data_IF_933661243065
#
_entry.id   IF_933661243065
#
_cell.length_a   1.000
_cell.length_b   1.000
_cell.length_c   1.000
_cell.angle_alpha   90.00
_cell.angle_beta   90.00
_cell.angle_gamma   90.00
#
_symmetry.space_group_name_H-M   'P 1'
#
loop_
_entity.id
_entity.type
_entity.pdbx_description
1 polymer ?
#
# COMPACT_ATOMS: atom_id res chain seq x y z
N UNK A 1 -5.91 29.44 4.95
CA UNK A 1 -6.26 28.81 3.89
C UNK A 1 -5.87 27.36 4.90
N UNK A 2 -6.72 26.08 5.23
CA UNK A 2 -6.73 25.15 5.27
C UNK A 2 -5.60 24.27 4.36
N UNK A 3 -4.58 23.20 4.72
CA UNK A 3 -3.76 22.65 3.36
C UNK A 3 -4.91 21.29 3.58
N UNK A 4 -5.21 21.24 1.54
CA UNK A 4 -5.72 19.88 1.83
C UNK A 4 -5.06 18.67 2.21
N UNK A 5 -5.79 17.55 2.25
CA UNK A 5 -5.03 16.31 2.92
C UNK A 5 -5.39 15.60 1.79
N UNK A 6 -4.15 14.69 1.20
CA UNK A 6 -3.95 13.90 0.33
C UNK A 6 -3.77 12.73 0.80
N UNK A 7 -4.38 11.83 0.94
CA UNK A 7 -4.41 10.40 0.80
C UNK A 7 -3.77 9.59 -0.05
N UNK A 8 -2.89 8.58 0.11
CA UNK A 8 -2.68 7.56 -1.25
C UNK A 8 -2.91 5.99 -1.29
N UNK A 9 -3.46 6.32 -2.47
CA UNK A 9 -4.11 4.04 -2.20
C UNK A 9 -3.70 3.61 -3.29
N UNK A 10 -3.89 2.38 -3.23
CA UNK A 10 -3.41 1.23 -4.16
C UNK A 10 -4.45 0.68 -4.75
N UNK A 11 -5.07 0.78 -6.28
CA UNK A 11 -6.11 0.09 -6.63
C UNK A 11 -6.15 -1.68 -6.23
N UNK A 12 -7.31 -2.41 -6.46
CA UNK A 12 -7.34 -3.51 -6.28
C UNK A 12 -8.13 -3.97 -4.85
N UNK A 13 -7.35 -4.74 -4.06
CA UNK A 13 -7.96 -4.85 -2.71
C UNK A 13 -7.80 -4.04 -1.94
N UNK A 14 -6.53 -3.49 -1.65
CA UNK A 14 -6.35 -2.47 -0.33
C UNK A 14 -7.65 -1.02 -1.20
N UNK A 15 -7.65 -0.59 -2.02
CA UNK A 15 -8.69 0.59 -2.13
C UNK A 15 -9.84 -0.07 -1.97
N UNK A 16 -10.62 -1.36 -2.34
CA UNK A 16 -12.02 -1.61 -1.97
C UNK A 16 -12.14 -1.95 -0.69
N UNK A 17 -11.13 -2.63 -0.16
CA UNK A 17 -11.69 -2.69 1.39
C UNK A 17 -11.40 -1.44 2.70
N UNK A 18 -10.88 -0.57 2.07
CA UNK A 18 -10.43 0.94 2.54
C UNK A 18 -11.35 2.07 2.65
N UNK A 19 -12.44 1.94 1.13
CA UNK A 19 -13.61 2.58 1.12
C UNK A 19 -14.38 2.18 2.09
N UNK A 20 -15.15 0.94 2.38
CA UNK A 20 -15.81 1.90 4.02
C UNK A 20 -14.85 2.28 4.73
N UNK A 21 -13.83 2.21 5.14
CA UNK A 21 -13.48 2.57 6.18
C UNK A 21 -13.25 4.26 6.03
N UNK A 22 -13.17 4.19 5.25
CA UNK A 22 -12.99 5.87 4.83
C UNK A 22 -14.34 6.47 4.76
N UNK A 23 -15.28 5.67 4.29
CA UNK A 23 -16.71 6.06 4.32
C UNK A 23 -17.75 6.27 5.63
N UNK A 24 -17.19 5.22 6.82
CA UNK A 24 -17.19 5.92 8.10
C UNK A 24 -16.49 6.82 8.88
N UNK A 25 -15.88 7.45 7.98
CA UNK A 25 -14.76 8.36 8.32
C UNK A 25 -16.01 9.78 8.30
N UNK A 26 -16.87 9.78 6.75
CA UNK A 26 -17.41 10.72 6.13
C UNK A 26 -16.76 11.40 4.65
N UNK A 27 -15.59 10.03 3.99
CA UNK A 27 -14.86 10.61 3.48
C UNK A 27 -15.00 9.26 1.88
N UNK A 28 -15.90 10.11 1.03
CA UNK A 28 -16.44 9.44 -0.22
C UNK A 28 -15.55 10.17 -1.72
N UNK A 29 -15.58 9.47 -2.27
CA UNK A 29 -14.91 9.78 -3.63
C UNK A 29 -16.77 9.69 -4.70
N UNK A 30 -16.17 10.96 -4.85
CA UNK A 30 -17.08 11.13 -6.12
C UNK A 30 -16.93 10.77 -7.62
N UNK A 31 -16.03 10.93 -8.05
CA UNK A 31 -16.05 9.54 -9.11
C UNK A 31 -15.97 7.98 -8.62
N UNK A 32 -16.44 7.21 -9.32
CA UNK A 32 -16.28 6.05 -9.56
C UNK A 32 -14.75 5.40 -9.66
N UNK A 33 -13.91 4.98 -9.13
CA UNK A 33 -12.42 4.72 -8.93
C UNK A 33 -12.46 3.41 -9.69
N UNK A 34 -13.66 2.40 -10.23
CA UNK A 34 -13.33 1.72 -11.09
C UNK A 34 -13.19 1.89 -12.79
N UNK A 35 -13.97 2.78 -13.02
CA UNK A 35 -14.69 3.09 -14.33
C UNK A 35 -13.57 4.29 -14.10
N UNK A 36 -13.45 5.24 -13.22
CA UNK A 36 -12.13 6.46 -13.90
C UNK A 36 -10.79 6.17 -14.06
N UNK A 37 -10.26 6.59 -14.73
CA UNK A 37 -8.97 6.78 -15.33
C UNK A 37 -7.74 7.99 -14.42
N UNK A 38 -8.51 8.54 -13.71
CA UNK A 38 -8.02 9.64 -13.36
C UNK A 38 -7.04 9.08 -12.50
N UNK A 39 -5.96 9.93 -11.81
CA UNK A 39 -5.35 9.33 -10.73
C UNK A 39 -5.50 10.14 -9.80
N UNK A 40 -6.25 10.94 -9.47
CA UNK A 40 -6.35 11.89 -8.03
C UNK A 40 -7.99 12.39 -8.25
N UNK A 41 -8.65 11.56 -7.08
CA UNK A 41 -9.76 11.88 -7.05
C UNK A 41 -10.62 12.24 -5.77
N UNK A 42 -11.55 13.11 -6.48
CA UNK A 42 -12.20 14.43 -5.63
C UNK A 42 -13.17 13.43 -4.91
N UNK A 43 -13.37 13.89 -3.58
CA UNK A 43 -14.58 13.70 -2.51
C UNK A 43 -15.04 14.63 -2.38
N UNK A 44 -16.41 14.34 -1.66
CA UNK A 44 -17.47 14.63 -0.57
C UNK A 44 -16.75 15.44 -0.04
N UNK A 45 -15.70 15.85 0.27
CA UNK A 45 -15.12 17.21 1.27
C UNK A 45 -14.08 18.21 0.52
N UNK A 46 -14.15 19.23 0.26
CA UNK A 46 -12.87 19.78 -0.75
C UNK A 46 -11.67 19.97 -0.32
N UNK A 47 -11.31 19.22 0.98
CA UNK A 47 -9.94 19.53 1.89
C UNK A 47 -9.61 18.18 1.11
N UNK A 48 -9.94 17.02 1.02
CA UNK A 48 -9.52 15.60 0.79
C UNK A 48 -9.70 15.51 -0.44
N UNK A 49 -8.48 15.00 -1.08
CA UNK A 49 -7.60 14.29 -1.85
C UNK A 49 -7.62 12.76 -1.65
N UNK A 50 -8.16 11.64 -3.23
CA UNK A 50 -7.07 10.22 -2.93
C UNK A 50 -6.55 10.28 -4.04
N UNK A 51 -5.06 10.11 -3.82
CA UNK A 51 -4.22 9.81 -5.00
C UNK A 51 -4.38 8.06 -5.50
N UNK A 52 -4.69 7.79 -6.89
CA UNK A 52 -4.41 6.41 -6.93
C UNK A 52 -2.79 5.90 -7.32
N UNK A 53 -1.85 5.19 -6.66
CA UNK A 53 -0.53 5.11 -7.42
C UNK A 53 -0.38 3.38 -6.82
N UNK A 54 0.57 3.12 -7.67
CA UNK A 54 1.22 1.60 -7.28
C UNK A 54 1.16 1.66 -5.60
N UNK A 55 1.34 0.48 -5.22
CA UNK A 55 1.54 0.15 -4.06
C UNK A 55 2.97 0.32 -3.34
N UNK A 56 3.84 -0.18 -4.40
CA UNK A 56 5.18 -0.04 -4.25
C UNK A 56 5.31 1.62 -4.07
N UNK A 57 4.78 2.49 -4.15
CA UNK A 57 4.96 4.14 -4.16
C UNK A 57 4.55 4.95 -3.47
N UNK A 58 3.52 3.93 -2.47
CA UNK A 58 2.51 5.05 -1.40
C UNK A 58 3.76 5.12 -0.26
N UNK A 59 4.31 4.29 0.29
CA UNK A 59 5.68 4.84 1.04
C UNK A 59 6.54 6.35 0.43
N UNK A 60 6.55 5.96 -0.55
CA UNK A 60 7.40 7.02 -0.95
C UNK A 60 6.73 8.26 -1.42
N UNK A 61 5.20 8.39 -1.41
CA UNK A 61 4.55 9.58 -1.73
C UNK A 61 4.38 10.05 -0.15
N UNK A 62 4.23 9.24 0.60
CA UNK A 62 3.95 9.82 2.19
C UNK A 62 5.91 10.26 2.58
N UNK A 63 6.43 9.68 2.48
CA UNK A 63 7.76 9.96 2.73
C UNK A 63 8.08 11.16 2.33
N UNK A 64 8.05 11.67 1.12
CA UNK A 64 8.74 12.85 0.59
C UNK A 64 7.29 13.89 0.33
N UNK A 65 6.04 13.83 1.57
CA UNK A 65 5.06 14.70 1.93
C UNK A 65 4.55 14.87 0.50
N UNK A 66 4.42 14.32 -0.87
CA UNK A 66 3.70 14.78 -2.04
C UNK A 66 1.90 13.97 -1.68
N UNK A 67 2.00 12.30 -0.69
CA UNK A 67 0.80 12.52 -0.44
C UNK A 67 1.08 12.64 1.92
N UNK A 68 0.11 13.04 2.57
CA UNK A 68 0.22 13.36 3.91
C UNK A 68 -0.23 12.05 4.76
N UNK A 69 -0.80 11.21 3.70
CA UNK A 69 -1.18 10.07 4.34
C UNK A 69 -1.48 8.84 3.65
N UNK A 70 -1.42 7.30 3.75
CA UNK A 70 -1.34 6.18 2.96
C UNK A 70 -1.66 5.14 3.03
N UNK A 71 -2.27 4.76 2.75
CA UNK A 71 -2.87 3.08 2.94
C UNK A 71 -2.06 1.98 2.17
N UNK A 72 -0.72 1.38 2.88
CA UNK A 72 0.58 0.48 2.45
C UNK A 72 -0.42 -0.69 2.85
N UNK A 73 0.28 -1.90 2.29
CA UNK A 73 0.60 -3.49 2.68
C UNK A 73 2.01 -3.34 3.35
N UNK A 74 1.91 -4.30 4.90
CA UNK A 74 2.69 -4.63 5.68
C UNK A 74 4.25 -5.20 4.75
N UNK A 75 3.68 -6.00 3.68
CA UNK A 75 5.15 -6.78 2.79
C UNK A 75 5.48 -5.53 2.22
N UNK A 76 4.98 -4.61 1.87
CA UNK A 76 5.86 -3.57 0.83
C UNK A 76 6.57 -2.34 2.12
N UNK A 77 6.13 -1.99 3.28
CA UNK A 77 6.53 -1.28 4.25
C UNK A 77 7.68 -1.55 4.35
N UNK A 78 7.93 -3.21 4.97
CA UNK A 78 9.24 -3.98 5.27
C UNK A 78 10.20 -4.15 4.03
N UNK A 79 9.82 -4.22 2.84
CA UNK A 79 10.45 -3.45 1.81
C UNK A 79 11.11 -2.67 1.80
N UNK A 80 10.60 -1.65 1.73
CA UNK A 80 11.05 -0.13 1.80
C UNK A 80 11.99 0.38 2.39
N UNK A 81 11.81 -0.43 4.08
CA UNK A 81 12.28 -0.03 5.19
C UNK A 81 11.71 0.91 5.77
N UNK A 82 10.57 1.40 6.05
CA UNK A 82 10.17 2.21 6.99
C UNK A 82 10.61 3.83 7.29
N UNK A 83 11.50 3.79 6.96
CA UNK A 83 12.20 5.07 7.71
C UNK A 83 11.62 6.32 7.23
N UNK A 84 11.25 7.41 8.17
CA UNK A 84 10.97 8.63 7.91
C UNK A 84 9.10 8.31 7.73
N UNK A 85 8.55 6.99 8.16
CA UNK A 85 7.57 7.08 7.79
C UNK A 85 6.82 6.64 9.57
N UNK A 86 5.57 6.86 9.85
CA UNK A 86 4.80 6.29 10.86
C UNK A 86 3.75 5.87 10.41
N UNK A 87 3.90 4.40 10.65
CA UNK A 87 2.82 3.51 11.11
C UNK A 87 1.90 3.43 12.33
N UNK A 88 0.63 4.28 11.89
CA UNK A 88 0.12 4.35 13.26
C UNK A 88 -1.18 3.54 13.79
N UNK A 89 -1.57 2.79 12.85
CA UNK A 89 -2.49 1.79 12.42
C UNK A 89 -2.27 1.03 12.10
N UNK A 90 -3.03 -0.44 11.97
CA UNK A 90 -3.22 -2.02 11.54
C UNK A 90 -4.81 -1.76 11.15
N UNK A 91 -4.82 -1.36 9.92
CA UNK A 91 -6.55 -1.75 9.32
C UNK A 91 -6.95 -3.52 9.15
N UNK A 92 -6.00 -3.93 9.35
CA UNK A 92 -6.42 -5.46 9.42
C UNK A 92 -7.66 -5.89 7.78
N UNK A 93 -6.98 -5.20 7.26
CA UNK A 93 -7.53 -5.31 5.60
C UNK A 93 -6.75 -5.96 4.78
N UNK A 94 -6.96 -6.50 3.50
CA UNK A 94 -6.25 -6.94 2.37
C UNK A 94 -5.06 -7.94 3.30
N UNK A 95 -5.81 -8.81 4.02
CA UNK A 95 -4.70 -9.79 4.96
C UNK A 95 -4.38 -10.76 4.01
N UNK A 96 -3.00 -10.93 4.25
CA UNK A 96 -2.00 -12.15 3.55
C UNK A 96 -1.10 -12.72 4.46
N UNK A 97 -0.57 -13.76 3.22
CA UNK A 97 0.96 -14.45 3.83
C UNK A 97 2.24 -13.88 3.13
N UNK A 98 3.23 -13.87 3.79
CA UNK A 98 4.81 -14.01 2.85
C UNK A 98 5.27 -14.93 2.80
N UNK A 99 5.77 -15.89 2.05
CA UNK A 99 5.81 -17.53 2.40
C UNK A 99 7.02 -17.58 0.99
N UNK A 100 7.86 -18.24 1.18
CA UNK A 100 9.06 -19.19 1.08
C UNK A 100 8.29 -20.12 0.06
N UNK A 101 8.02 -19.95 -1.37
CA UNK A 101 7.82 -21.19 -2.09
C UNK A 101 8.58 -21.95 -3.18
N UNK A 102 8.40 -22.79 -3.73
CA UNK A 102 9.07 -23.53 -4.42
C UNK A 102 8.77 -24.93 -5.70
N UNK A 103 8.63 -25.28 -6.36
CA UNK A 103 8.36 -26.33 -6.96
C UNK A 103 7.86 -27.53 -6.09
N UNK A 104 7.12 -28.16 -6.26
CA UNK A 104 6.46 -29.11 -4.91
C UNK A 104 7.53 -30.09 -5.26
N UNK A 105 7.97 -30.52 -6.68
CA UNK A 105 8.68 -31.92 -6.83
C UNK A 105 10.39 -31.45 -6.89
N UNK A 106 10.52 -30.59 -6.53
CA UNK A 106 11.76 -29.80 -6.55
C UNK A 106 12.41 -29.70 -5.12
N UNK A 107 12.85 -30.47 -4.30
CA UNK A 107 13.31 -30.01 -2.73
C UNK A 107 14.28 -29.07 -3.33
N UNK A 108 14.32 -28.27 -2.09
CA UNK A 108 15.20 -26.95 -2.02
C UNK A 108 16.34 -27.09 -1.67
N UNK A 109 17.62 -26.70 -2.34
CA UNK A 109 19.34 -26.99 -1.98
C UNK A 109 18.94 -25.93 -1.10
N UNK A 110 19.72 -26.52 0.40
CA UNK A 110 19.72 -25.62 1.32
C UNK A 110 21.16 -25.03 1.71
N UNK A 111 22.44 -25.41 0.50
CA UNK A 111 23.27 -25.40 0.37
C UNK A 111 23.26 -24.07 -0.39
N UNK A 112 23.35 -23.00 -0.16
CA UNK A 112 23.40 -21.33 -0.99
C UNK A 112 22.04 -21.33 -1.49
N UNK A 113 20.84 -21.26 -1.02
CA UNK A 113 19.91 -20.68 -2.22
C UNK A 113 19.67 -19.59 -3.11
N UNK A 114 19.35 -19.70 -4.09
CA UNK A 114 19.09 -18.66 -4.87
C UNK A 114 17.43 -18.21 -5.01
N UNK A 115 16.92 -17.41 -5.06
CA UNK A 115 15.34 -16.82 -4.52
C UNK A 115 15.70 -15.71 -5.40
N UNK A 116 14.63 -15.43 -6.08
CA UNK A 116 13.87 -15.12 -7.40
C UNK A 116 12.53 -14.42 -6.49
N UNK A 117 12.82 -12.98 -5.99
CA UNK A 117 11.65 -12.40 -5.52
C UNK A 117 11.97 -11.04 -5.91
N UNK A 118 10.46 -10.18 -5.55
CA UNK A 118 10.34 -8.92 -5.28
C UNK A 118 10.66 -8.36 -4.28
N UNK A 119 10.70 -8.99 -3.25
CA UNK A 119 10.82 -8.57 -2.30
C UNK A 119 12.47 -9.25 -1.39
N UNK A 120 13.02 -8.02 -1.63
CA UNK A 120 15.31 -8.50 -1.93
C UNK A 120 15.38 -8.02 -0.37
N UNK A 121 14.98 -7.30 0.40
CA UNK A 121 15.17 -6.97 1.42
C UNK A 121 14.89 -7.79 2.26
N UNK A 122 13.53 -7.72 2.54
CA UNK A 122 12.63 -8.93 3.44
C UNK A 122 13.61 -10.65 3.37
N UNK A 123 13.68 -10.76 2.06
CA UNK A 123 13.88 -12.12 1.38
C UNK A 123 15.87 -12.20 2.19
N UNK A 124 16.86 -10.91 2.15
CA UNK A 124 17.77 -10.93 2.50
C UNK A 124 17.71 -11.09 4.00
N UNK A 125 17.03 -10.39 5.30
CA UNK A 125 16.58 -11.06 6.79
C UNK A 125 16.15 -12.16 6.84
N UNK A 126 15.58 -12.81 6.31
CA UNK A 126 15.05 -14.21 6.27
C UNK A 126 16.00 -15.24 6.31
N UNK A 127 17.02 -15.33 5.78
CA UNK A 127 17.90 -16.31 5.26
C UNK A 127 19.47 -15.59 5.69
#
# INVERSE_FOLDING_TARGET
MTAALTIALSKGRIFKETLPLLAAAGIVPVDDPETSRKLILDTDQPDIKLVIIRATDVPTYVQYGAADLGVAGKDVLLEHGGEGLYEPLDLRIARCRLMVAGRPDRPPRLSRPRIATKFVNITRRYF
#
